data_IF_605046335428
#
_entry.id   IF_605046335428
#
_cell.length_a   1.000
_cell.length_b   1.000
_cell.length_c   1.000
_cell.angle_alpha   90.00
_cell.angle_beta   90.00
_cell.angle_gamma   90.00
#
_symmetry.space_group_name_H-M   'P 1'
#
loop_
_entity.id
_entity.type
_entity.pdbx_description
1 polymer ?
#
# COMPACT_ATOMS: atom_id res chain seq x y z
N UNK A 1 23.86 31.00 13.89
CA UNK A 1 23.29 32.03 13.05
C UNK A 1 24.51 32.83 12.26
N UNK A 2 24.79 33.98 11.63
CA UNK A 2 25.67 34.63 11.03
C UNK A 2 24.63 35.83 11.65
N UNK A 3 25.47 37.02 12.66
CA UNK A 3 25.23 37.78 12.73
C UNK A 3 26.06 38.85 12.05
N UNK A 4 25.74 40.24 11.23
CA UNK A 4 26.88 41.16 10.57
C UNK A 4 28.44 41.45 11.92
N UNK A 5 29.22 40.15 11.30
CA UNK A 5 30.74 40.78 12.04
C UNK A 5 30.99 39.68 13.16
N UNK A 6 29.96 39.07 13.52
CA UNK A 6 30.62 38.11 14.50
C UNK A 6 29.98 37.00 14.69
N UNK A 7 31.14 36.17 14.75
CA UNK A 7 30.87 34.72 15.01
C UNK A 7 29.85 34.39 16.76
N UNK A 8 28.62 33.78 16.12
CA UNK A 8 27.75 33.11 17.74
C UNK A 8 28.83 32.45 18.64
N UNK A 9 29.95 32.16 18.67
CA UNK A 9 30.67 31.47 19.59
C UNK A 9 31.92 32.00 19.81
N UNK A 10 32.15 32.10 21.41
CA UNK A 10 33.60 32.75 21.84
C UNK A 10 34.88 31.71 21.50
N UNK A 11 35.11 32.19 20.53
CA UNK A 11 36.34 31.40 19.34
C UNK A 11 37.42 32.10 20.28
N UNK A 12 38.84 31.56 20.07
CA UNK A 12 39.94 31.43 20.63
C UNK A 12 40.01 32.75 19.89
N UNK A 13 40.43 34.28 20.03
CA UNK A 13 41.21 34.95 19.42
C UNK A 13 41.92 35.06 18.78
N UNK A 14 42.99 33.75 18.78
CA UNK A 14 44.01 33.46 18.02
C UNK A 14 43.74 32.60 16.25
N UNK A 15 42.42 32.35 16.66
CA UNK A 15 41.41 31.44 15.74
C UNK A 15 40.24 32.14 15.60
N UNK A 16 40.06 33.08 14.69
CA UNK A 16 38.82 33.64 14.22
C UNK A 16 37.78 32.83 12.87
N UNK A 17 36.75 32.38 13.39
CA UNK A 17 35.55 31.49 12.83
C UNK A 17 35.71 32.61 11.48
N UNK A 18 34.82 31.53 10.69
CA UNK A 18 34.84 31.47 9.28
C UNK A 18 33.70 32.51 8.77
N UNK A 19 33.89 33.60 8.10
CA UNK A 19 32.74 34.56 8.22
C UNK A 19 32.04 34.77 7.04
N UNK A 20 30.62 35.11 7.08
CA UNK A 20 29.89 35.05 5.95
C UNK A 20 29.81 34.94 4.88
N UNK A 21 30.92 35.71 4.17
CA UNK A 21 31.56 35.93 2.94
C UNK A 21 32.52 34.75 2.26
N UNK A 22 32.86 34.32 3.52
CA UNK A 22 34.20 33.10 3.04
C UNK A 22 33.07 31.93 3.04
N UNK A 23 32.12 31.49 4.04
CA UNK A 23 31.22 30.58 3.88
C UNK A 23 29.95 30.65 2.53
N UNK A 24 29.98 31.89 2.02
CA UNK A 24 29.47 31.77 0.64
C UNK A 24 30.45 31.44 0.01
N UNK A 25 31.83 32.29 -0.55
CA UNK A 25 32.66 31.95 -1.06
C UNK A 25 32.94 29.93 -1.72
N UNK A 26 33.04 29.78 -0.26
CA UNK A 26 33.08 27.90 -0.26
C UNK A 26 32.13 27.17 -1.06
N UNK A 27 31.10 28.02 -0.60
CA UNK A 27 29.51 27.23 -1.13
C UNK A 27 30.02 27.93 -2.64
N UNK A 28 30.25 28.65 -3.14
CA UNK A 28 30.04 28.93 -4.48
C UNK A 28 31.16 27.82 -5.52
N UNK A 29 32.35 27.35 -5.22
CA UNK A 29 33.39 26.56 -4.91
C UNK A 29 32.73 24.99 -5.09
N UNK A 30 32.25 24.72 -3.93
CA UNK A 30 31.56 23.35 -4.60
C UNK A 30 30.25 23.36 -5.11
N UNK A 31 29.34 24.13 -5.53
CA UNK A 31 28.26 24.04 -6.25
C UNK A 31 28.80 23.96 -7.64
N UNK A 32 29.92 24.92 -7.84
CA UNK A 32 30.59 24.79 -9.19
C UNK A 32 31.19 23.63 -9.66
N UNK A 33 31.87 22.84 -8.38
CA UNK A 33 32.16 21.63 -8.53
C UNK A 33 31.45 20.61 -8.78
N UNK A 34 30.17 20.48 -8.01
CA UNK A 34 28.84 19.72 -7.93
C UNK A 34 28.42 19.95 -9.83
N UNK A 35 28.40 21.16 -10.31
CA UNK A 35 27.92 21.00 -11.43
C UNK A 35 28.40 21.11 -12.48
N UNK A 36 30.13 21.01 -12.46
CA UNK A 36 30.72 20.40 -13.26
C UNK A 36 30.98 18.88 -13.63
N UNK A 37 30.77 17.97 -12.23
CA UNK A 37 30.73 16.78 -12.41
C UNK A 37 29.08 16.20 -12.76
N UNK A 38 28.14 16.55 -12.63
CA UNK A 38 26.97 16.24 -13.28
C UNK A 38 27.36 17.08 -14.76
N UNK A 39 27.23 18.11 -15.42
CA UNK A 39 27.71 18.49 -16.77
C UNK A 39 28.76 16.98 -17.36
N UNK A 40 29.75 16.28 -16.99
CA UNK A 40 30.40 15.54 -17.39
C UNK A 40 29.67 14.21 -17.22
N UNK A 41 29.47 14.19 -16.33
CA UNK A 41 28.79 12.65 -16.27
C UNK A 41 27.23 12.10 -16.35
N UNK A 42 26.68 13.27 -16.47
CA UNK A 42 25.12 13.33 -16.11
C UNK A 42 24.18 12.19 -14.88
N UNK A 43 24.99 12.67 -14.34
CA UNK A 43 24.70 11.66 -12.78
C UNK A 43 24.05 12.86 -11.80
N UNK A 44 23.13 12.53 -10.59
CA UNK A 44 23.06 13.27 -9.48
C UNK A 44 24.10 12.81 -8.68
N UNK A 45 24.60 13.74 -7.75
CA UNK A 45 25.04 14.44 -6.98
C UNK A 45 24.98 14.91 -5.77
N UNK A 46 25.71 13.74 -4.46
CA UNK A 46 25.32 13.78 -3.16
C UNK A 46 26.30 14.30 -2.54
N UNK A 47 26.39 15.90 -1.75
CA UNK A 47 27.03 16.39 -1.30
C UNK A 47 26.93 16.29 0.39
N UNK A 48 27.63 15.50 0.98
CA UNK A 48 27.37 15.30 2.91
C UNK A 48 28.10 16.54 3.50
N UNK A 49 27.07 16.90 4.01
CA UNK A 49 27.74 18.44 4.75
C UNK A 49 27.14 18.37 6.12
N UNK A 50 27.55 19.99 7.00
CA UNK A 50 27.16 19.79 8.05
C UNK A 50 26.01 21.13 8.11
N UNK A 51 24.84 21.06 9.29
CA UNK A 51 23.78 21.54 8.87
C UNK A 51 23.51 23.12 8.25
N UNK A 52 24.62 23.90 9.39
CA UNK A 52 25.11 25.51 8.96
C UNK A 52 25.41 25.30 7.38
N UNK A 53 26.04 24.76 7.06
CA UNK A 53 26.91 25.01 5.97
C UNK A 53 25.91 24.32 4.43
N UNK A 54 25.16 23.34 5.03
CA UNK A 54 23.92 22.82 4.17
C UNK A 54 23.16 23.92 4.02
N UNK A 55 22.63 25.03 4.93
CA UNK A 55 21.74 25.95 4.59
C UNK A 55 22.14 27.27 3.70
N UNK A 56 23.30 27.22 3.50
CA UNK A 56 24.51 28.49 3.24
C UNK A 56 24.17 27.66 1.72
N UNK A 57 24.45 26.28 1.26
CA UNK A 57 24.70 25.58 0.31
C UNK A 57 22.98 26.00 -0.79
N UNK A 58 22.07 25.43 -0.08
CA UNK A 58 20.91 25.49 -0.79
C UNK A 58 20.71 27.28 -1.15
N UNK A 59 20.93 28.63 0.13
CA UNK A 59 20.59 29.97 0.08
C UNK A 59 21.70 29.86 -1.77
N UNK A 60 22.80 29.97 -1.78
CA UNK A 60 23.19 30.21 -2.67
C UNK A 60 23.33 29.14 -4.53
N UNK A 61 22.50 28.03 -4.16
CA UNK A 61 22.18 27.41 -5.27
C UNK A 61 21.11 27.69 -5.67
N UNK A 62 20.29 28.13 -4.90
CA UNK A 62 18.93 29.06 -4.84
C UNK A 62 18.95 30.38 -5.31
N UNK A 63 20.54 31.36 -5.51
CA UNK A 63 20.71 31.73 -6.13
C UNK A 63 20.05 33.40 -4.94
N UNK A 64 20.39 33.13 -4.20
CA UNK A 64 19.64 33.70 -2.69
C UNK A 64 20.93 34.61 -2.00
N UNK A 65 20.88 35.31 -1.38
CA UNK A 65 21.55 35.65 -0.36
C UNK A 65 21.53 34.98 0.64
N UNK A 66 23.33 34.72 1.46
CA UNK A 66 23.71 33.75 2.80
C UNK A 66 22.42 33.91 4.03
N UNK A 67 22.54 35.45 3.85
CA UNK A 67 21.63 35.23 5.25
C UNK A 67 20.13 34.83 4.97
N UNK A 68 19.77 34.37 3.90
CA UNK A 68 18.25 33.61 3.40
C UNK A 68 18.55 32.31 4.24
N UNK A 69 19.55 31.58 4.40
CA UNK A 69 20.09 30.34 4.51
C UNK A 69 19.76 30.04 5.80
N UNK A 70 19.51 30.51 6.81
CA UNK A 70 18.88 30.82 8.26
C UNK A 70 17.48 30.54 8.42
N UNK A 71 16.78 30.67 7.14
CA UNK A 71 15.11 30.44 6.84
C UNK A 71 15.07 28.86 6.88
N UNK A 72 15.94 28.26 6.33
CA UNK A 72 16.21 26.93 5.91
C UNK A 72 16.73 25.77 7.14
N UNK A 73 14.95 25.49 7.82
CA UNK A 73 15.53 24.60 8.99
C UNK A 73 16.05 22.76 8.50
N UNK A 74 17.49 22.23 8.65
CA UNK A 74 18.15 21.10 8.57
C UNK A 74 18.31 20.97 9.33
N UNK A 75 17.47 19.45 9.74
CA UNK A 75 18.08 18.61 11.18
C UNK A 75 18.77 18.01 10.62
N UNK A 76 19.99 17.17 11.94
CA UNK A 76 21.06 16.33 11.69
C UNK A 76 20.24 14.84 10.59
N UNK A 77 21.16 14.54 10.23
CA UNK A 77 21.00 13.36 8.76
C UNK A 77 19.49 14.20 7.53
N UNK A 78 19.30 15.36 7.64
CA UNK A 78 18.34 15.85 7.13
C UNK A 78 18.67 15.65 5.33
N UNK A 79 17.50 15.80 4.51
CA UNK A 79 18.53 16.10 3.01
C UNK A 79 17.53 16.88 2.85
N UNK A 80 18.22 17.34 1.55
CA UNK A 80 17.45 18.92 1.07
C UNK A 80 17.48 18.58 -0.29
N UNK A 81 16.67 17.99 -1.75
CA UNK A 81 16.77 17.80 -2.89
C UNK A 81 17.10 19.13 -3.65
N UNK A 82 17.80 19.38 -4.09
CA UNK A 82 17.83 20.56 -5.52
C UNK A 82 18.27 20.50 -6.45
N UNK A 83 17.38 20.94 -7.72
CA UNK A 83 17.70 20.89 -9.07
C UNK A 83 17.39 21.95 -9.74
N UNK A 84 16.90 21.99 -11.24
CA UNK A 84 16.83 23.01 -12.15
C UNK A 84 15.57 22.49 -12.71
N UNK A 85 14.23 23.56 -12.95
CA UNK A 85 13.03 23.91 -13.19
C UNK A 85 13.53 23.83 -15.00
N UNK A 86 12.24 22.92 -15.71
CA UNK A 86 12.66 22.86 -17.23
C UNK A 86 13.93 22.66 -17.94
N UNK A 87 14.66 21.74 -17.11
CA UNK A 87 15.99 21.61 -17.53
C UNK A 87 17.14 22.68 -17.82
N UNK A 88 16.78 23.38 -17.00
CA UNK A 88 17.02 25.45 -17.18
C UNK A 88 18.02 25.30 -16.30
N UNK A 89 19.29 25.28 -16.71
CA UNK A 89 20.70 25.52 -15.18
C UNK A 89 20.06 27.42 -14.84
N UNK A 90 19.40 28.37 -15.57
CA UNK A 90 19.08 29.40 -14.53
C UNK A 90 18.05 29.46 -13.78
N UNK A 91 17.13 28.56 -13.18
CA UNK A 91 16.10 27.98 -13.16
C UNK A 91 16.22 27.16 -12.03
N UNK A 92 17.27 27.39 -10.31
CA UNK A 92 17.41 26.56 -9.63
C UNK A 92 16.16 26.67 -8.55
N UNK A 93 16.08 25.41 -8.17
CA UNK A 93 14.85 25.07 -7.31
C UNK A 93 15.11 23.84 -6.65
N UNK A 94 14.55 24.21 -5.37
CA UNK A 94 14.50 23.69 -3.58
C UNK A 94 13.61 21.98 -4.12
N UNK A 95 13.33 21.02 -4.58
CA UNK A 95 12.19 20.11 -4.91
C UNK A 95 11.70 19.65 -3.52
N UNK A 96 12.46 19.30 -1.97
CA UNK A 96 12.27 19.39 -0.76
C UNK A 96 13.35 18.94 0.08
N UNK A 97 13.03 19.04 1.06
CA UNK A 97 13.44 19.13 2.66
C UNK A 97 12.84 18.33 3.44
N UNK A 98 13.84 17.16 3.73
CA UNK A 98 13.25 15.97 4.25
C UNK A 98 14.19 15.73 5.66
N UNK A 99 13.34 15.66 6.60
CA UNK A 99 13.79 15.48 7.90
C UNK A 99 13.48 14.00 8.30
N UNK A 100 14.69 13.31 8.45
CA UNK A 100 14.86 12.05 8.14
C UNK A 100 13.58 12.05 9.76
N UNK A 101 13.07 11.03 9.84
CA UNK A 101 12.11 10.14 11.07
C UNK A 101 12.91 10.25 11.77
N UNK A 102 12.54 10.10 12.88
CA UNK A 102 13.36 9.78 13.93
C UNK A 102 13.52 8.28 13.83
N UNK A 103 13.92 7.68 13.36
CA UNK A 103 13.79 6.12 13.44
C UNK A 103 15.54 6.30 13.46
N UNK A 104 15.87 5.66 14.69
CA UNK A 104 17.04 4.29 14.44
C UNK A 104 16.96 3.77 13.21
N UNK A 105 17.24 3.61 12.34
CA UNK A 105 17.27 3.15 11.07
C UNK A 105 18.75 2.93 10.97
N UNK A 106 18.87 1.51 11.69
CA UNK A 106 19.99 0.24 11.22
C UNK A 106 19.98 0.24 9.99
N UNK A 107 20.69 1.11 9.35
CA UNK A 107 21.19 0.57 7.64
C UNK A 107 20.63 1.81 7.01
N UNK A 108 20.87 2.60 6.85
CA UNK A 108 20.67 3.06 5.30
C UNK A 108 20.86 1.80 4.01
N UNK A 109 19.93 1.93 3.65
CA UNK A 109 19.87 0.77 2.25
C UNK A 109 21.15 1.08 1.59
N UNK A 110 21.87 0.51 1.09
CA UNK A 110 22.92 0.33 -0.14
C UNK A 110 21.72 1.14 -1.57
N UNK A 111 22.39 2.12 -2.06
CA UNK A 111 21.87 2.95 -2.97
C UNK A 111 21.85 1.88 -4.40
N UNK A 112 22.10 0.79 -4.07
CA UNK A 112 22.07 -0.72 -5.21
C UNK A 112 21.37 -1.62 -5.03
N UNK A 113 20.73 -1.87 -3.64
CA UNK A 113 19.57 -2.69 -3.30
C UNK A 113 17.78 -2.03 -3.29
N UNK A 114 17.04 -2.29 -4.44
CA UNK A 114 15.90 -1.90 -3.40
C UNK A 114 15.25 -2.13 -2.13
N UNK A 115 14.57 -1.30 -1.49
CA UNK A 115 14.47 -2.09 -0.48
C UNK A 115 12.95 -2.77 -0.65
N UNK A 116 13.06 -4.16 0.07
CA UNK A 116 12.01 -5.06 -0.27
C UNK A 116 10.62 -4.39 0.17
N UNK A 117 9.78 -4.45 -0.63
CA UNK A 117 8.05 -4.43 -0.95
C UNK A 117 7.36 -4.31 0.32
N UNK A 118 7.50 -5.36 1.20
CA UNK A 118 6.63 -5.77 2.17
C UNK A 118 7.07 -4.26 3.29
N UNK A 119 7.82 -3.70 3.52
CA UNK A 119 8.20 -2.45 4.24
C UNK A 119 7.42 -1.43 4.16
N UNK A 120 6.80 -1.22 3.29
CA UNK A 120 5.62 -0.49 2.87
C UNK A 120 4.78 -0.60 4.06
N UNK A 121 4.19 -1.92 3.93
CA UNK A 121 3.33 -2.17 4.97
C UNK A 121 3.99 -1.91 6.52
N UNK A 122 5.30 -2.55 6.95
CA UNK A 122 5.96 -2.22 7.93
C UNK A 122 6.41 -1.22 8.49
N UNK A 123 6.67 -0.21 7.61
CA UNK A 123 6.33 1.17 8.04
C UNK A 123 5.64 1.78 8.49
N UNK A 124 4.40 1.35 7.46
CA UNK A 124 2.89 2.17 7.91
C UNK A 124 1.94 1.32 9.33
N UNK A 125 2.53 0.07 9.51
CA UNK A 125 2.51 -0.74 10.86
C UNK A 125 2.92 -0.03 12.09
N UNK A 126 4.10 0.01 11.71
CA UNK A 126 5.16 1.24 12.70
C UNK A 126 4.25 2.31 13.15
N UNK A 127 4.25 3.57 12.27
CA UNK A 127 3.90 4.80 11.84
C UNK A 127 2.54 4.93 12.72
N UNK A 128 1.12 3.56 12.60
CA UNK A 128 0.34 3.68 12.91
C UNK A 128 0.15 3.49 14.54
N UNK A 129 1.42 2.96 15.26
CA UNK A 129 1.87 1.96 16.30
C UNK A 129 2.16 3.66 17.08
N UNK A 130 2.88 4.28 16.56
CA UNK A 130 3.77 5.52 17.03
C UNK A 130 2.58 6.81 17.42
N UNK A 131 2.03 6.83 15.49
CA UNK A 131 1.51 8.20 15.81
C UNK A 131 -0.13 8.29 15.54
N UNK A 132 -0.85 6.95 15.86
CA UNK A 132 -1.98 6.94 15.02
C UNK A 132 -2.95 7.54 16.70
N UNK A 133 -3.63 7.79 16.47
CA UNK A 133 -4.89 8.35 17.17
C UNK A 133 -5.66 7.50 17.94
N UNK A 134 -5.50 7.57 18.84
CA UNK A 134 -6.47 6.85 20.05
C UNK A 134 -8.36 6.66 19.50
N UNK A 135 -8.79 5.43 18.79
CA UNK A 135 -10.32 5.90 18.79
C UNK A 135 -10.66 4.29 19.52
N UNK A 136 -11.98 4.73 20.34
CA UNK A 136 -13.21 3.45 20.56
C UNK A 136 -13.45 2.76 19.14
N UNK A 137 -13.63 2.10 19.14
CA UNK A 137 -14.47 0.71 18.18
C UNK A 137 -15.66 -0.07 18.74
N UNK A 138 -16.33 -0.48 17.54
CA UNK A 138 -17.66 -1.00 18.29
C UNK A 138 -17.67 -1.99 18.73
N UNK A 139 -16.25 -3.01 18.61
CA UNK A 139 -15.67 -4.00 19.19
C UNK A 139 -15.35 -4.12 20.51
N UNK A 140 -14.89 -2.47 21.04
CA UNK A 140 -15.09 -2.65 22.19
C UNK A 140 -13.23 -2.20 23.04
N UNK A 141 -12.44 -2.71 21.80
CA UNK A 141 -11.27 -3.21 21.82
C UNK A 141 -10.25 -1.96 22.00
N UNK A 142 -11.04 -0.64 20.80
CA UNK A 142 -10.26 0.11 20.70
C UNK A 142 -8.91 0.32 19.46
N UNK A 143 -8.98 1.29 19.22
CA UNK A 143 -7.97 1.52 17.71
C UNK A 143 -6.88 2.37 18.15
N UNK A 144 -5.57 2.65 17.52
CA UNK A 144 -4.88 3.52 16.91
C UNK A 144 -5.06 3.38 15.46
N UNK A 145 -5.32 4.94 14.76
CA UNK A 145 -5.78 4.85 13.56
C UNK A 145 -5.23 6.33 12.65
N UNK A 146 -4.77 6.00 11.70
CA UNK A 146 -4.07 7.29 10.98
C UNK A 146 -5.02 7.00 9.68
N UNK A 147 -6.00 7.96 9.15
CA UNK A 147 -6.89 8.86 8.06
C UNK A 147 -5.82 8.67 6.68
N UNK A 148 -6.68 8.06 5.98
CA UNK A 148 -6.14 8.29 4.47
C UNK A 148 -4.36 8.43 4.51
N UNK A 149 -3.62 7.65 4.57
CA UNK A 149 -2.03 7.54 5.04
C UNK A 149 -1.71 8.15 3.82
N UNK A 150 -0.60 9.22 3.38
CA UNK A 150 0.13 10.13 2.41
C UNK A 150 -0.02 9.23 1.50
N UNK A 151 0.20 7.72 1.27
CA UNK A 151 1.06 6.53 0.28
C UNK A 151 -0.01 5.32 0.39
N UNK A 152 -0.01 5.07 -1.07
CA UNK A 152 -0.91 4.11 -1.94
C UNK A 152 0.75 2.60 -1.40
N UNK A 153 -0.11 1.44 -0.74
CA UNK A 153 1.05 0.43 -0.45
C UNK A 153 0.92 -0.09 -2.30
N UNK A 154 2.10 -0.45 -2.86
CA UNK A 154 2.44 -0.26 -4.49
C UNK A 154 3.12 -1.96 -4.33
N UNK A 155 2.88 -2.90 -5.32
CA UNK A 155 3.40 -4.39 -5.36
C UNK A 155 3.28 -4.81 -6.72
N UNK A 156 4.76 -4.93 -7.14
CA UNK A 156 5.13 -5.30 -8.27
C UNK A 156 4.57 -6.90 -8.29
N UNK A 157 3.67 -6.93 -9.69
CA UNK A 157 3.11 -8.37 -9.57
C UNK A 157 4.02 -9.19 -10.95
N UNK A 158 4.97 -8.53 -11.19
CA UNK A 158 5.10 -9.72 -12.32
C UNK A 158 6.15 -10.81 -12.17
N UNK A 159 6.41 -11.67 -13.24
CA UNK A 159 6.92 -12.76 -12.95
C UNK A 159 5.77 -13.75 -11.98
N UNK A 160 5.01 -13.44 -11.80
CA UNK A 160 3.72 -14.57 -10.59
C UNK A 160 3.95 -13.89 -9.22
N UNK A 161 4.58 -12.70 -9.11
CA UNK A 161 4.57 -12.35 -7.58
C UNK A 161 3.20 -12.39 -7.30
N UNK A 162 3.33 -13.15 -5.53
CA UNK A 162 2.46 -12.86 -4.89
C UNK A 162 2.78 -12.35 -3.39
N UNK A 163 2.61 -10.89 -3.00
CA UNK A 163 2.89 -10.29 -2.02
C UNK A 163 1.96 -11.06 -0.78
N UNK A 164 2.48 -10.32 0.67
CA UNK A 164 2.06 -11.11 1.93
C UNK A 164 0.90 -12.26 1.78
N UNK A 165 0.93 -13.23 1.58
CA UNK A 165 0.09 -14.37 1.10
C UNK A 165 -0.05 -15.06 2.48
N UNK A 166 -1.18 -15.79 2.41
CA UNK A 166 -1.97 -16.73 3.09
C UNK A 166 -2.33 -17.69 2.47
N UNK A 167 -2.13 -19.16 2.86
CA UNK A 167 -2.60 -20.27 1.71
C UNK A 167 -4.17 -20.33 2.18
N UNK A 168 -4.50 -20.18 3.08
CA UNK A 168 -5.94 -20.31 3.02
C UNK A 168 -6.60 -19.21 2.32
N UNK A 169 -6.31 -18.43 1.72
CA UNK A 169 -7.28 -17.06 1.10
C UNK A 169 -7.22 -17.15 -0.87
N UNK A 170 -6.26 -18.61 -0.58
CA UNK A 170 -6.82 -19.22 -2.14
C UNK A 170 -9.10 -19.06 -2.28
N UNK A 171 -9.25 -19.87 -1.26
CA UNK A 171 -10.60 -20.59 -0.96
C UNK A 171 -11.19 -19.41 -0.38
N UNK A 172 -10.93 -18.16 0.28
CA UNK A 172 -12.09 -17.16 0.25
C UNK A 172 -12.07 -16.56 -0.91
N UNK A 173 -11.48 -16.25 -2.03
CA UNK A 173 -11.03 -15.31 -2.72
C UNK A 173 -12.08 -16.26 -4.37
N UNK A 174 -12.02 -17.39 -4.30
CA UNK A 174 -12.89 -18.12 -5.39
C UNK A 174 -14.30 -18.48 -5.35
N UNK A 175 -14.43 -18.22 -3.46
CA UNK A 175 -15.72 -17.87 -2.91
C UNK A 175 -16.56 -17.24 -3.41
N UNK A 176 -15.62 -16.04 -3.36
CA UNK A 176 -16.40 -14.84 -4.12
C UNK A 176 -16.30 -14.50 -5.25
N UNK A 177 -15.37 -14.92 -5.79
CA UNK A 177 -15.37 -15.27 -7.46
C UNK A 177 -17.04 -16.11 -7.91
N UNK A 178 -17.21 -16.87 -7.32
CA UNK A 178 -18.38 -17.75 -7.32
C UNK A 178 -19.69 -17.46 -6.83
N UNK A 179 -19.75 -15.79 -6.43
CA UNK A 179 -21.00 -15.22 -5.98
C UNK A 179 -21.66 -16.11 -4.90
N UNK A 180 -20.86 -17.09 -4.02
CA UNK A 180 -21.55 -17.48 -2.95
C UNK A 180 -21.63 -16.37 -1.51
N UNK A 181 -21.99 -16.83 -0.46
CA UNK A 181 -22.64 -15.93 0.62
C UNK A 181 -22.54 -16.63 1.97
N UNK A 182 -22.49 -17.93 1.63
CA UNK A 182 -22.89 -19.21 3.22
C UNK A 182 -21.22 -18.84 3.80
N UNK A 183 -21.06 -19.02 4.88
CA UNK A 183 -19.59 -19.21 5.33
C UNK A 183 -19.33 -20.47 5.76
N UNK A 184 -20.48 -21.33 6.18
CA UNK A 184 -20.00 -22.86 6.15
C UNK A 184 -19.16 -23.40 4.65
N UNK A 185 -19.41 -23.07 3.72
CA UNK A 185 -18.84 -23.51 2.50
C UNK A 185 -17.17 -23.06 3.51
N UNK A 186 -16.74 -22.35 3.48
CA UNK A 186 -15.60 -22.25 3.78
C UNK A 186 -15.11 -22.85 5.40
N UNK A 187 -15.84 -22.78 6.24
CA UNK A 187 -15.59 -23.35 7.35
C UNK A 187 -14.96 -25.13 7.18
N UNK A 188 -16.01 -26.01 6.14
CA UNK A 188 -15.83 -27.00 5.65
C UNK A 188 -14.14 -27.21 4.87
N UNK A 189 -13.76 -26.20 4.41
CA UNK A 189 -12.13 -25.89 3.99
C UNK A 189 -11.52 -25.83 4.82
N UNK A 190 -11.80 -25.49 5.96
CA UNK A 190 -10.70 -25.24 7.58
C UNK A 190 -10.50 -23.67 7.33
N UNK A 191 -11.16 -22.80 6.40
CA UNK A 191 -10.61 -21.90 6.69
C UNK A 191 -12.29 -20.83 7.33
N UNK A 192 -11.49 -20.28 8.68
CA UNK A 192 -12.95 -20.05 9.79
C UNK A 192 -13.14 -18.37 9.92
N UNK A 193 -12.45 -17.72 8.84
CA UNK A 193 -12.34 -16.18 9.64
C UNK A 193 -13.58 -15.58 9.16
N UNK A 194 -14.88 -15.94 8.86
CA UNK A 194 -16.10 -15.78 8.78
C UNK A 194 -17.41 -16.17 10.03
N UNK A 195 -16.62 -17.13 10.57
CA UNK A 195 -17.58 -18.29 11.91
C UNK A 195 -17.89 -16.95 13.00
N UNK A 196 -17.32 -16.03 12.99
CA UNK A 196 -18.13 -14.80 14.02
C UNK A 196 -18.80 -14.37 13.62
N UNK A 197 -18.78 -14.02 12.67
CA UNK A 197 -19.95 -12.99 11.26
C UNK A 197 -20.94 -13.61 10.76
N UNK A 198 -20.61 -15.35 10.72
CA UNK A 198 -22.06 -15.95 10.46
C UNK A 198 -22.39 -16.45 11.54
N UNK A 199 -21.59 -16.19 12.96
CA UNK A 199 -22.45 -16.93 13.96
C UNK A 199 -24.62 -16.58 14.50
N UNK A 200 -24.92 -17.43 15.09
CA UNK A 200 -26.74 -16.91 15.17
C UNK A 200 -26.24 -15.57 16.33
N UNK A 201 -25.63 -15.48 17.12
CA UNK A 201 -25.71 -14.57 17.85
C UNK A 201 -25.10 -13.28 17.47
N UNK A 202 -24.45 -13.23 16.22
CA UNK A 202 -23.78 -12.07 15.91
C UNK A 202 -24.83 -11.86 14.85
N UNK A 203 -25.88 -12.51 13.93
CA UNK A 203 -26.72 -12.31 12.71
C UNK A 203 -28.06 -11.90 13.88
N UNK A 204 -28.15 -12.31 15.02
CA UNK A 204 -29.42 -11.96 15.98
C UNK A 204 -29.19 -9.80 16.09
N UNK A 205 -27.94 -9.57 16.42
CA UNK A 205 -27.51 -9.05 17.29
C UNK A 205 -27.39 -7.66 16.06
N UNK A 206 -27.62 -7.53 14.39
CA UNK A 206 -27.34 -7.48 13.60
C UNK A 206 -28.47 -6.79 12.69
N UNK A 207 -29.86 -7.69 13.87
CA UNK A 207 -31.32 -7.74 12.78
C UNK A 207 -31.35 -8.88 12.20
N UNK A 208 -30.16 -9.73 11.65
CA UNK A 208 -30.55 -10.92 10.75
C UNK A 208 -30.85 -11.93 11.62
N UNK A 209 -31.33 -12.33 12.70
CA UNK A 209 -31.94 -13.14 13.43
C UNK A 209 -32.54 -14.58 12.42
N UNK A 210 -33.24 -14.37 11.56
CA UNK A 210 -34.25 -14.58 10.62
C UNK A 210 -33.70 -15.64 9.78
N UNK A 211 -31.75 -15.58 9.35
CA UNK A 211 -31.59 -16.04 8.48
C UNK A 211 -30.99 -17.24 9.41
N UNK A 212 -30.22 -18.20 8.80
CA UNK A 212 -29.74 -19.31 8.82
C UNK A 212 -28.12 -18.92 9.72
N UNK A 213 -27.47 -19.69 10.54
CA UNK A 213 -26.15 -19.69 11.04
C UNK A 213 -25.40 -19.88 9.45
N UNK A 214 -24.49 -18.77 8.98
CA UNK A 214 -23.66 -19.05 7.85
C UNK A 214 -23.75 -18.32 6.88
N UNK A 215 -24.86 -17.65 6.49
CA UNK A 215 -26.04 -16.95 5.98
C UNK A 215 -25.49 -15.07 6.10
N UNK A 216 -24.81 -14.95 5.31
CA UNK A 216 -24.12 -13.61 5.53
C UNK A 216 -24.68 -12.80 4.68
N UNK A 217 -25.65 -12.76 3.94
CA UNK A 217 -25.87 -12.10 3.02
C UNK A 217 -25.42 -11.38 1.84
N UNK A 218 -25.93 -10.21 0.95
CA UNK A 218 -25.51 -10.05 -0.38
C UNK A 218 -24.23 -9.48 -0.01
N UNK A 219 -23.04 -10.37 0.77
CA UNK A 219 -21.84 -9.48 0.72
C UNK A 219 -20.72 -10.07 -0.68
N UNK A 220 -19.52 -9.04 -0.63
CA UNK A 220 -18.28 -9.93 -2.05
C UNK A 220 -19.11 -9.79 -2.87
N UNK A 221 -18.87 -11.36 -2.71
CA UNK A 221 -19.37 -12.29 -4.12
C UNK A 221 -20.51 -11.89 -4.52
N UNK A 222 -21.66 -11.75 -4.00
CA UNK A 222 -22.99 -11.86 -4.02
C UNK A 222 -23.00 -10.47 -5.21
N UNK A 223 -22.61 -8.93 -5.07
CA UNK A 223 -22.24 -7.62 -5.51
C UNK A 223 -21.44 -8.02 -6.35
N UNK A 224 -20.78 -8.77 -6.47
CA UNK A 224 -19.52 -8.68 -7.07
C UNK A 224 -20.39 -9.39 -8.80
N UNK A 225 -21.04 -10.55 -8.64
CA UNK A 225 -21.75 -11.16 -9.51
C UNK A 225 -23.43 -11.34 -9.44
N UNK A 226 -24.04 -10.65 -8.87
CA UNK A 226 -25.44 -9.83 -9.20
C UNK A 226 -25.66 -8.78 -8.36
N UNK A 227 -24.94 -7.80 -8.63
CA UNK A 227 -25.50 -6.50 -8.01
C UNK A 227 -26.51 -5.62 -8.27
N UNK A 228 -27.07 -5.45 -7.18
CA UNK A 228 -28.50 -5.25 -7.79
C UNK A 228 -29.86 -6.24 -7.89
N UNK A 229 -29.30 -7.19 -7.49
CA UNK A 229 -30.55 -8.60 -7.54
C UNK A 229 -31.07 -8.30 -6.32
N UNK A 230 -32.83 -8.78 -5.98
CA UNK A 230 -33.03 -8.89 -4.46
C UNK A 230 -32.20 -10.20 -3.73
N UNK A 231 -31.65 -9.94 -2.63
CA UNK A 231 -31.08 -10.90 -2.39
C UNK A 231 -32.67 -11.82 -1.25
N UNK A 232 -32.69 -13.06 -1.19
CA UNK A 232 -33.13 -13.98 -0.48
C UNK A 232 -32.49 -14.38 0.44
N UNK A 233 -31.77 -15.72 0.45
CA UNK A 233 -30.65 -16.03 1.15
C UNK A 233 -29.59 -16.87 0.31
N UNK A 234 -28.81 -17.76 1.02
CA UNK A 234 -27.61 -17.80 0.82
C UNK A 234 -27.54 -19.35 -0.25
N UNK A 235 -29.12 -20.22 0.20
CA UNK A 235 -28.96 -21.50 -0.95
C UNK A 235 -29.54 -21.01 -2.24
N UNK A 236 -29.93 -19.73 -2.43
CA UNK A 236 -31.14 -19.03 -3.38
C UNK A 236 -30.09 -19.34 -5.02
N UNK A 237 -30.99 -19.84 -6.31
CA UNK A 237 -30.00 -19.72 -7.42
C UNK A 237 -30.65 -17.98 -7.68
N UNK A 238 -29.08 -17.34 -7.72
CA UNK A 238 -29.10 -16.16 -8.89
C UNK A 238 -28.50 -16.04 -9.87
N UNK A 239 -28.85 -16.92 -10.70
CA UNK A 239 -28.12 -17.19 -12.28
C UNK A 239 -29.12 -16.47 -12.98
N UNK A 240 -28.51 -15.32 -13.79
CA UNK A 240 -29.25 -14.41 -14.54
C UNK A 240 -30.08 -13.20 -13.70
N UNK A 241 -29.46 -13.00 -12.76
CA UNK A 241 -30.17 -12.08 -12.06
C UNK A 241 -28.93 -10.83 -11.67
N UNK A 242 -29.60 -9.47 -11.95
CA UNK A 242 -28.50 -8.74 -11.56
C UNK A 242 -27.66 -8.24 -12.14
N UNK A 243 -26.42 -7.28 -12.02
CA UNK A 243 -25.21 -7.16 -12.50
C UNK A 243 -24.14 -7.80 -12.26
N UNK A 244 -23.70 -9.02 -13.49
CA UNK A 244 -22.04 -9.50 -13.23
C UNK A 244 -21.00 -8.53 -13.25
N UNK A 245 -20.80 -7.82 -12.54
CA UNK A 245 -19.49 -7.11 -12.53
C UNK A 245 -18.15 -7.52 -12.86
N UNK A 246 -17.88 -8.90 -12.45
CA UNK A 246 -17.04 -9.56 -12.80
C UNK A 246 -16.83 -9.81 -14.39
N UNK A 247 -17.61 -10.64 -14.72
CA UNK A 247 -17.72 -10.70 -16.06
C UNK A 247 -17.86 -9.72 -17.37
N UNK A 248 -18.36 -8.64 -16.37
CA UNK A 248 -18.13 -7.28 -17.25
C UNK A 248 -16.66 -6.77 -17.27
N UNK A 249 -15.92 -6.81 -15.88
CA UNK A 249 -14.29 -6.06 -16.01
C UNK A 249 -13.59 -7.49 -17.28
N UNK A 250 -14.02 -8.51 -16.60
CA UNK A 250 -13.41 -9.59 -17.75
C UNK A 250 -13.42 -9.61 -19.55
N UNK A 251 -14.87 -8.88 -19.65
CA UNK A 251 -15.37 -8.37 -21.51
C UNK A 251 -14.43 -7.15 -21.36
N UNK A 252 -14.09 -6.25 -20.87
CA UNK A 252 -14.20 -4.77 -21.21
C UNK A 252 -12.64 -5.27 -21.25
N UNK A 253 -11.95 -5.65 -20.63
CA UNK A 253 -10.29 -6.10 -20.82
C UNK A 253 -10.11 -6.57 -22.29
N UNK A 254 -10.82 -7.70 -22.60
CA UNK A 254 -10.68 -8.02 -23.95
C UNK A 254 -11.13 -7.24 -24.89
N UNK A 255 -12.45 -6.87 -25.04
CA UNK A 255 -12.99 -5.67 -26.40
C UNK A 255 -12.61 -4.81 -26.15
N UNK A 256 -12.23 -3.92 -24.87
CA UNK A 256 -11.94 -2.21 -25.03
C UNK A 256 -10.93 -1.92 -23.87
N UNK A 257 -9.71 -2.89 -23.56
CA UNK A 257 -8.57 -2.72 -22.98
C UNK A 257 -8.35 -0.92 -22.38
N UNK A 258 -8.54 0.19 -22.77
CA UNK A 258 -8.85 1.80 -22.76
C UNK A 258 -9.65 2.02 -21.99
N UNK A 259 -10.92 1.04 -21.84
CA UNK A 259 -11.92 2.02 -21.17
C UNK A 259 -11.75 1.96 -19.58
N UNK A 260 -11.94 3.18 -19.01
CA UNK A 260 -11.56 3.92 -17.68
C UNK A 260 -12.98 3.43 -16.94
N UNK A 261 -13.56 3.00 -17.23
CA UNK A 261 -15.28 2.48 -16.59
C UNK A 261 -14.75 0.62 -16.02
N UNK A 262 -13.57 -0.07 -16.25
CA UNK A 262 -13.01 -1.45 -15.83
C UNK A 262 -13.15 -1.42 -13.95
N UNK A 263 -13.96 -1.48 -13.66
CA UNK A 263 -13.80 -1.11 -12.14
C UNK A 263 -15.22 -2.21 -11.72
N UNK A 264 -15.10 -2.83 -10.35
CA UNK A 264 -16.01 -3.73 -9.58
C UNK A 264 -15.72 -3.01 -8.24
N UNK A 265 -17.24 -2.90 -7.68
CA UNK A 265 -17.39 -2.53 -6.47
C UNK A 265 -18.45 -3.56 -5.93
N UNK A 266 -17.79 -3.92 -4.12
CA UNK A 266 -19.22 -4.52 -3.71
C UNK A 266 -19.54 -3.74 -2.43
N UNK A 267 -19.16 -2.39 -2.37
CA UNK A 267 -20.46 -0.98 -1.69
C UNK A 267 -21.80 -1.24 -2.18
N UNK A 268 -22.90 -1.13 -1.92
CA UNK A 268 -24.13 -1.00 -2.22
C UNK A 268 -25.10 -0.76 -1.23
N UNK A 269 -25.30 0.77 -1.22
CA UNK A 269 -25.87 1.38 0.25
C UNK A 269 -27.16 0.95 0.39
N UNK A 270 -27.62 -0.04 -0.89
CA UNK A 270 -29.67 -0.15 -0.48
C UNK A 270 -29.20 -1.53 0.59
N UNK A 271 -28.08 -2.94 -0.43
CA UNK A 271 -28.22 -3.62 0.69
C UNK A 271 -27.20 -3.79 1.92
N UNK A 272 -26.81 -2.64 2.79
CA UNK A 272 -25.74 -2.49 3.64
C UNK A 272 -26.48 -3.06 5.43
N UNK A 273 -27.52 -2.75 4.86
CA UNK A 273 -28.72 -3.33 6.26
C UNK A 273 -28.76 -4.41 6.53
N UNK A 274 -29.05 -5.02 5.29
CA UNK A 274 -28.83 -6.66 4.78
C UNK A 274 -27.91 -7.79 5.03
N UNK A 275 -26.53 -6.96 5.48
CA UNK A 275 -25.45 -7.71 5.06
C UNK A 275 -24.83 -7.59 6.39
N UNK A 276 -24.06 -9.28 6.62
CA UNK A 276 -23.71 -9.55 8.45
C UNK A 276 -22.36 -8.65 8.21
N UNK A 277 -21.48 -8.09 7.23
CA UNK A 277 -20.54 -7.28 7.63
C UNK A 277 -20.74 -6.09 6.34
N UNK A 278 -20.58 -4.61 6.41
CA UNK A 278 -20.24 -4.26 5.40
C UNK A 278 -18.96 -4.14 4.97
N UNK A 279 -18.66 -4.44 3.48
CA UNK A 279 -17.37 -4.57 2.49
C UNK A 279 -16.32 -3.51 3.14
N UNK A 280 -15.06 -3.86 3.73
CA UNK A 280 -14.18 -3.33 3.84
C UNK A 280 -13.30 -2.46 2.95
N UNK A 281 -13.38 -3.76 1.92
CA UNK A 281 -12.11 -3.05 0.46
C UNK A 281 -13.97 -3.24 -0.24
N UNK A 282 -13.27 -1.83 -0.74
CA UNK A 282 -15.20 -1.79 -1.50
C UNK A 282 -15.27 -2.18 -3.02
N UNK A 283 -13.96 -1.29 -3.36
CA UNK A 283 -14.17 -0.91 -5.01
C UNK A 283 -12.34 -1.10 -5.05
N UNK A 284 -12.44 -1.20 -6.72
CA UNK A 284 -10.89 -1.83 -7.51
C UNK A 284 -11.00 -1.70 -8.70
N UNK A 285 -10.34 -0.87 -9.44
CA UNK A 285 -10.48 -0.64 -10.84
C UNK A 285 -9.13 -1.10 -11.95
N UNK A 286 -9.44 -1.65 -12.65
CA UNK A 286 -8.38 -2.15 -13.65
C UNK A 286 -7.39 -1.01 -14.81
N UNK A 287 -6.53 -1.45 -15.15
CA UNK A 287 -5.77 -0.34 -16.07
C UNK A 287 -5.55 -1.45 -17.03
N UNK A 288 -5.04 -1.47 -18.14
CA UNK A 288 -4.56 -2.42 -19.46
C UNK A 288 -3.57 -1.28 -19.64
N UNK A 289 -2.09 -1.83 -19.56
CA UNK A 289 -0.95 -0.92 -20.34
C UNK A 289 -0.87 -1.52 -21.29
N UNK A 290 -0.57 -1.00 -22.38
CA UNK A 290 -0.29 -1.49 -23.90
C UNK A 290 0.76 -0.93 -24.46
N UNK A 291 1.93 -2.24 -24.62
CA UNK A 291 3.67 -1.50 -25.20
C UNK A 291 3.77 -2.34 -26.44
N UNK A 292 3.52 -1.01 -27.63
CA UNK A 292 4.41 -1.99 -28.72
C UNK A 292 5.19 -2.98 -28.59
N UNK A 293 4.70 -4.45 -29.06
CA UNK A 293 5.41 -5.62 -29.51
C UNK A 293 5.58 -6.73 -27.93
N UNK A 294 4.92 -6.19 -27.02
CA UNK A 294 4.92 -6.83 -25.59
C UNK A 294 3.27 -7.26 -25.32
N UNK A 295 3.38 -8.49 -24.17
CA UNK A 295 1.94 -8.68 -23.80
C UNK A 295 1.41 -7.61 -23.27
N UNK A 296 0.15 -7.37 -23.42
CA UNK A 296 -0.48 -6.60 -22.47
C UNK A 296 -0.27 -6.38 -20.80
N UNK A 297 -0.58 -5.48 -19.96
CA UNK A 297 0.31 -6.03 -18.75
C UNK A 297 -1.27 -5.33 -18.07
N UNK A 298 -1.84 -6.28 -16.78
CA UNK A 298 -2.94 -5.77 -16.53
C UNK A 298 -2.31 -5.13 -14.74
N UNK A 299 -3.03 -3.84 -14.62
CA UNK A 299 -2.68 -3.59 -12.73
C UNK A 299 -3.92 -3.34 -12.64
N UNK A 300 -4.47 -3.50 -11.25
CA UNK A 300 -5.31 -3.43 -10.32
C UNK A 300 -4.84 -2.23 -8.85
N UNK A 301 -6.19 -1.25 -9.09
CA UNK A 301 -5.94 -0.85 -8.03
C UNK A 301 -7.09 -0.83 -7.09
N UNK A 302 -6.94 -0.98 -5.36
CA UNK A 302 -8.04 -1.16 -4.66
C UNK A 302 -8.26 -0.13 -3.57
N UNK A 303 -9.25 0.56 -3.07
CA UNK A 303 -9.59 1.19 -2.04
C UNK A 303 -10.24 0.83 -0.61
N UNK A 304 -9.38 0.34 0.00
CA UNK A 304 -10.02 0.10 1.24
C UNK A 304 -10.46 1.30 2.49
N UNK A 305 -11.58 1.05 2.73
CA UNK A 305 -11.90 2.05 3.92
C UNK A 305 -11.86 1.84 5.10
N UNK A 306 -11.70 0.71 5.76
CA UNK A 306 -11.28 0.43 7.14
C UNK A 306 -10.56 -1.04 6.76
N UNK A 307 -9.01 -0.27 7.45
CA UNK A 307 -7.69 -1.37 7.26
C UNK A 307 -7.63 -1.69 8.69
N UNK A 308 -7.86 -2.85 8.80
CA UNK A 308 -6.78 -3.73 10.13
C UNK A 308 -5.68 -4.00 8.99
N UNK A 309 -4.37 -3.88 10.16
CA UNK A 309 -3.19 -3.55 9.57
C UNK A 309 -2.91 -5.32 10.13
N UNK A 310 -3.27 -5.33 11.40
CA UNK A 310 -3.06 -7.02 12.11
C UNK A 310 -3.30 -7.62 11.14
N UNK A 311 -4.55 -7.75 10.93
CA UNK A 311 -5.18 -9.34 10.02
C UNK A 311 -5.82 -8.95 8.78
N UNK A 312 -6.44 -8.23 8.63
CA UNK A 312 -6.92 -7.75 7.34
C UNK A 312 -6.68 -7.26 6.32
N UNK A 313 -5.03 -6.47 6.49
CA UNK A 313 -4.51 -5.51 5.04
C UNK A 313 -3.60 -6.71 4.41
N UNK A 314 -3.15 -8.05 5.43
CA UNK A 314 -2.11 -8.40 4.66
C UNK A 314 -2.82 -9.71 3.87
N UNK A 315 -3.99 -10.11 3.95
CA UNK A 315 -4.90 -10.60 3.95
C UNK A 315 -5.56 -10.08 2.31
N UNK A 316 -5.68 -9.02 2.45
CA UNK A 316 -6.29 -8.07 1.44
C UNK A 316 -5.63 -7.85 0.18
N UNK A 317 -4.35 -7.59 0.59
CA UNK A 317 -3.28 -7.39 -0.95
C UNK A 317 -3.08 -8.87 -1.50
N UNK A 318 -2.75 -9.67 -0.61
CA UNK A 318 -2.47 -11.38 -1.57
C UNK A 318 -3.87 -11.77 -2.33
N UNK A 319 -5.37 -11.19 -1.52
CA UNK A 319 -6.56 -11.36 -2.06
C UNK A 319 -6.66 -11.00 -3.30
N UNK A 320 -6.69 -9.44 -3.49
CA UNK A 320 -6.34 -8.86 -4.88
C UNK A 320 -5.41 -8.82 -5.85
N UNK A 321 -4.44 -9.47 -5.16
CA UNK A 321 -2.83 -9.25 -5.96
C UNK A 321 -3.32 -10.86 -6.49
N UNK A 322 -3.80 -11.96 -5.97
CA UNK A 322 -3.94 -12.97 -6.71
C UNK A 322 -4.95 -13.03 -7.49
N UNK A 323 -6.55 -12.03 -7.33
CA UNK A 323 -7.54 -11.70 -7.96
C UNK A 323 -6.88 -11.17 -9.55
N UNK A 324 -5.71 -10.55 -9.59
CA UNK A 324 -5.05 -9.66 -10.86
C UNK A 324 -4.51 -10.58 -11.29
N UNK A 325 -3.79 -11.71 -11.10
CA UNK A 325 -2.97 -12.61 -11.90
C UNK A 325 -4.07 -13.71 -12.27
N UNK A 326 -5.60 -13.82 -11.75
CA UNK A 326 -6.32 -14.65 -12.38
C UNK A 326 -7.16 -14.38 -13.73
N UNK A 327 -7.46 -12.74 -13.34
CA UNK A 327 -7.65 -12.41 -14.43
C UNK A 327 -6.89 -11.63 -15.41
N UNK A 328 -5.70 -11.66 -15.00
CA UNK A 328 -4.74 -11.62 -16.67
C UNK A 328 -4.54 -12.87 -16.87
N UNK A 329 -4.70 -14.21 -16.49
CA UNK A 329 -4.80 -15.38 -16.65
C UNK A 329 -5.89 -15.49 -18.24
N UNK A 330 -7.13 -15.07 -17.61
CA UNK A 330 -8.82 -15.12 -18.49
C UNK A 330 -8.56 -14.56 -19.78
N UNK A 331 -7.63 -13.52 -19.65
CA UNK A 331 -7.93 -12.29 -20.95
C UNK A 331 -6.80 -12.18 -21.80
N UNK A 332 -5.64 -12.77 -21.57
CA UNK A 332 -4.47 -13.00 -22.08
C UNK A 332 -3.54 -11.97 -21.54
N UNK A 333 -3.54 -11.00 -21.09
CA UNK A 333 -3.04 -10.37 -20.08
C UNK A 333 -1.49 -11.15 -19.06
N UNK A 334 -0.74 -10.05 -18.68
CA UNK A 334 0.38 -10.34 -17.68
C UNK A 334 -0.25 -9.41 -16.44
N UNK A 335 -0.28 -9.53 -15.55
CA UNK A 335 -0.65 -9.17 -14.35
C UNK A 335 0.61 -7.79 -13.52
N UNK A 336 1.36 -7.19 -13.51
CA UNK A 336 2.05 -6.12 -13.41
C UNK A 336 2.36 -5.37 -12.38
N UNK A 337 0.76 -4.70 -12.14
CA UNK A 337 1.38 -4.16 -10.04
C UNK A 337 0.03 -3.97 -9.56
N UNK A 338 -0.28 -4.22 -8.66
CA UNK A 338 -1.17 -3.67 -7.62
C UNK A 338 -1.02 -2.93 -6.81
N UNK A 339 -2.24 -2.05 -6.24
CA UNK A 339 -1.51 -0.60 -5.60
C UNK A 339 -3.09 -0.88 -4.60
N UNK A 340 -2.83 -0.61 -3.33
CA UNK A 340 -3.88 -0.93 -2.07
C UNK A 340 -3.63 1.03 -1.66
N UNK A 341 -4.75 1.59 -1.71
CA UNK A 341 -5.26 3.02 -1.18
C UNK A 341 -5.86 2.60 -0.06
N UNK A 342 -5.81 3.23 1.12
CA UNK A 342 -6.10 2.85 2.44
C UNK A 342 -7.14 4.28 2.85
N UNK A 343 -8.14 4.01 3.40
CA UNK A 343 -8.87 4.89 4.49
C UNK A 343 -8.25 5.47 5.39
N UNK A 344 -9.34 4.51 6.39
CA UNK A 344 -9.24 4.28 7.78
C UNK A 344 -7.94 2.91 8.12
N UNK A 345 -6.91 3.34 8.59
CA UNK A 345 -5.51 2.24 8.57
C UNK A 345 -5.40 2.53 10.19
N UNK A 346 -5.41 1.60 10.68
CA UNK A 346 -5.77 1.22 11.93
C UNK A 346 -5.17 0.06 12.41
N UNK A 347 -5.02 -0.26 13.69
CA UNK A 347 -3.99 -1.33 14.60
C UNK A 347 -4.77 -1.07 16.09
N UNK A 348 -5.38 -2.63 15.75
CA UNK A 348 -6.00 -2.63 17.41
C UNK A 348 -5.14 -3.06 18.63
N UNK A 349 -5.87 -2.52 19.50
CA UNK A 349 -5.16 -2.46 20.96
C UNK A 349 -4.32 -3.49 21.54
N UNK A 350 -4.92 -4.64 21.29
CA UNK A 350 -4.49 -6.24 21.59
C UNK A 350 -3.92 -6.75 20.82
N UNK A 351 -3.43 -5.86 19.43
CA UNK A 351 -2.29 -6.26 18.18
C UNK A 351 -1.27 -5.47 18.39
N UNK A 352 -0.99 -4.50 19.15
CA UNK A 352 0.00 -3.91 19.05
C UNK A 352 1.43 -4.45 19.70
N UNK A 353 1.08 -5.49 20.73
CA UNK A 353 2.30 -5.71 21.07
C UNK A 353 2.68 -7.26 20.31
N UNK A 354 1.55 -7.76 19.49
CA UNK A 354 2.30 -9.08 18.15
C UNK A 354 2.49 -8.41 17.27
N UNK A 355 2.17 -6.95 16.79
CA UNK A 355 3.33 -6.49 15.34
C UNK A 355 4.36 -5.97 15.81
N UNK A 356 4.73 -5.13 16.76
CA UNK A 356 5.94 -5.04 17.83
C UNK A 356 6.84 -6.14 17.34
N UNK A 357 6.68 -7.51 17.46
CA UNK A 357 7.06 -8.61 17.59
C UNK A 357 7.38 -8.72 16.00
N UNK A 358 5.98 -8.59 15.17
CA UNK A 358 6.42 -8.73 13.27
C UNK A 358 7.97 -7.99 13.18
N UNK A 359 7.28 -6.20 13.55
CA UNK A 359 8.34 -5.21 13.03
C UNK A 359 10.09 -5.86 12.81
N UNK A 360 10.59 -6.38 14.10
CA UNK A 360 11.53 -6.83 14.33
C UNK A 360 12.05 -8.18 13.34
N UNK A 361 10.86 -8.71 12.38
CA UNK A 361 11.49 -9.50 11.33
C UNK A 361 11.88 -9.15 10.41
N UNK A 362 12.63 -9.53 9.33
CA UNK A 362 13.38 -8.98 8.11
C UNK A 362 12.12 -9.73 7.23
N UNK A 363 11.73 -9.13 6.23
CA UNK A 363 10.71 -9.39 5.38
C UNK A 363 11.63 -10.62 4.22
N UNK A 364 10.81 -11.38 3.87
CA UNK A 364 11.25 -12.58 3.11
C UNK A 364 10.83 -12.62 1.47
N UNK A 365 11.70 -13.13 0.53
CA UNK A 365 11.69 -13.25 -1.20
C UNK A 365 9.67 -13.72 -0.66
N UNK A 366 8.89 -13.10 -1.51
CA UNK A 366 7.28 -13.37 -2.20
C UNK A 366 7.25 -14.25 -2.53
N UNK A 367 6.56 -15.30 -2.50
CA UNK A 367 5.98 -16.33 -2.94
C UNK A 367 5.76 -16.22 -4.23
N UNK A 368 5.56 -17.53 -5.59
CA UNK A 368 4.92 -16.92 -6.96
C UNK A 368 3.95 -17.53 -7.25
N UNK A 369 2.59 -17.37 -7.73
CA UNK A 369 1.58 -18.22 -8.26
C UNK A 369 1.86 -18.37 -9.58
N UNK A 370 1.34 -19.91 -10.16
CA UNK A 370 1.22 -20.03 -11.25
C UNK A 370 -0.21 -20.98 -11.68
N UNK A 371 -0.37 -20.66 -12.35
CA UNK A 371 -1.79 -21.59 -13.15
C UNK A 371 -0.96 -22.90 -13.68
N UNK A 372 -1.09 -24.05 -13.05
CA UNK A 372 -1.24 -25.51 -13.68
C UNK A 372 -1.58 -25.97 -15.15
N UNK A 373 -2.30 -24.95 -15.56
CA UNK A 373 -3.12 -25.46 -16.76
C UNK A 373 -3.72 -24.26 -17.39
N UNK A 374 -3.68 -23.53 -18.57
CA UNK A 374 -4.73 -22.67 -19.40
C UNK A 374 -6.01 -23.10 -18.98
N UNK A 375 -6.26 -21.82 -18.75
CA UNK A 375 -8.22 -21.39 -18.47
C UNK A 375 -8.53 -20.16 -19.29
N UNK A 376 -9.36 -20.30 -19.60
CA UNK A 376 -10.30 -19.35 -20.58
C UNK A 376 -11.35 -18.67 -19.82
N UNK A 377 -12.25 -18.77 -18.85
CA UNK A 377 -13.29 -18.80 -17.69
C UNK A 377 -12.81 -18.78 -16.13
N UNK A 378 -12.80 -17.28 -15.71
CA UNK A 378 -12.50 -17.34 -14.32
C UNK A 378 -13.16 -18.14 -13.34
N UNK A 379 -15.09 -18.88 -14.16
CA UNK A 379 -15.16 -19.43 -13.32
C UNK A 379 -14.94 -21.13 -13.15
N UNK A 380 -14.01 -21.46 -14.13
CA UNK A 380 -13.50 -22.91 -14.20
C UNK A 380 -12.22 -23.10 -13.49
N UNK A 381 -11.89 -22.26 -12.52
CA UNK A 381 -10.27 -21.92 -11.86
C UNK A 381 -11.21 -22.75 -10.47
N UNK A 382 -10.34 -23.82 -10.42
CA UNK A 382 -10.56 -24.01 -8.74
C UNK A 382 -9.18 -24.61 -7.83
N UNK A 383 -9.09 -24.87 -6.57
CA UNK A 383 -7.80 -24.10 -5.56
C UNK A 383 -6.83 -25.05 -6.43
N UNK A 384 -6.85 -26.22 -6.92
CA UNK A 384 -5.82 -27.41 -7.50
C UNK A 384 -5.54 -26.79 -8.62
N UNK A 385 -5.45 -26.07 -9.70
CA UNK A 385 -5.24 -25.48 -10.65
C UNK A 385 -3.72 -24.64 -10.05
N UNK A 386 -3.91 -24.07 -8.50
CA UNK A 386 -3.38 -22.81 -8.50
C UNK A 386 -1.81 -23.27 -7.83
N UNK A 387 -1.16 -23.11 -8.05
CA UNK A 387 0.50 -23.20 -7.80
C UNK A 387 0.88 -22.34 -7.13
N UNK A 388 1.02 -22.38 -6.32
CA UNK A 388 2.36 -21.53 -5.06
C UNK A 388 3.44 -22.05 -4.93
N UNK A 389 4.50 -21.20 -5.41
CA UNK A 389 5.88 -22.09 -5.32
C UNK A 389 6.42 -20.77 -3.97
N UNK A 390 7.68 -21.45 -3.23
CA UNK A 390 8.88 -20.16 -2.67
C UNK A 390 8.23 -19.68 -1.73
N UNK A 391 7.01 -20.29 -0.86
CA UNK A 391 5.91 -19.67 0.15
C UNK A 391 6.82 -20.18 1.69
N UNK A 392 7.42 -19.19 2.06
CA UNK A 392 8.63 -19.34 3.44
C UNK A 392 8.00 -18.23 4.36
N UNK A 393 7.10 -18.44 4.93
CA UNK A 393 6.89 -17.74 6.54
C UNK A 393 7.58 -17.23 7.35
N UNK A 394 7.63 -16.48 8.25
CA UNK A 394 7.98 -16.25 9.69
C UNK A 394 7.24 -16.99 10.59
N UNK A 395 7.73 -17.74 11.82
CA UNK A 395 6.89 -18.36 12.92
C UNK A 395 5.12 -17.54 12.79
N UNK A 396 4.25 -18.34 13.06
CA UNK A 396 2.94 -17.38 13.31
C UNK A 396 2.64 -16.63 14.46
N UNK A 397 2.51 -15.60 14.11
CA UNK A 397 1.91 -14.78 15.97
C UNK A 397 0.76 -14.68 15.91
N UNK A 398 -0.05 -15.13 17.15
CA UNK A 398 -1.20 -14.88 17.47
C UNK A 398 -1.81 -13.53 17.78
N UNK A 399 -2.85 -13.24 17.12
CA UNK A 399 -3.79 -12.17 17.19
C UNK A 399 -5.27 -12.71 17.41
N UNK A 400 -5.99 -12.19 18.09
CA UNK A 400 -7.41 -12.20 18.05
C UNK A 400 -8.12 -11.72 17.09
N UNK A 401 -8.74 -12.34 16.33
CA UNK A 401 -9.67 -11.23 15.44
C UNK A 401 -10.80 -10.53 16.47
N UNK A 402 -11.07 -9.39 16.23
CA UNK A 402 -12.04 -8.43 16.42
C UNK A 402 -13.18 -8.55 15.90
N UNK A 403 -14.53 -8.73 16.62
CA UNK A 403 -15.93 -9.08 15.87
C UNK A 403 -16.89 -7.96 16.52
#
# INVERSE_FOLDING_TARGET
MFRDGAPDHPTDPAQPGESVQQAGERADRVLAYVSKVHQETHKDVVAVTHGHFSRVLIARFLKLPVSVGASFQMSTTGAAVLSYDHSCWEEPTLLGMFAPSLRPTAFLPSALDPKHEEYQYLDLVDEVIRCGEYRADRTGTGTRAIFAPQLSLEFDLTRGTLPLLTTKRVFELLWFISGKTDAKLLADRGVHIWDGNGSRDFLAQRGLGHRREGDLGPVYGFQWRHFGAQYVDADTDYTGQGVDQLANVIHAIKTNPTDRRILLTAWNPVDLSIMALPPCHILCQFFVSMREGQRPCLECQMYQRSCDLGLGVPFNIASYALLTHLIAAVTGCEASKFSLVLGDAHVYMDHIEPLKEQLKRAPRDFPKVHLKREVSNIDDIRPEDIDIQGYQPHGKIEMRMSV
#
